data_IF_982810107693
#
_entry.id   IF_982810107693
#
_cell.length_a   1.000
_cell.length_b   1.000
_cell.length_c   1.000
_cell.angle_alpha   90.00
_cell.angle_beta   90.00
_cell.angle_gamma   90.00
#
_symmetry.space_group_name_H-M   'P 1'
#
loop_
_entity.id
_entity.type
_entity.pdbx_description
1 polymer ?
#
# COMPACT_ATOMS: atom_id res chain seq x y z
N UNK A 1 25.60 29.68 -10.10
CA UNK A 1 24.58 29.43 -11.28
C UNK A 1 24.20 30.72 -11.59
N UNK A 2 25.13 31.03 -12.95
CA UNK A 2 24.65 32.71 -13.23
C UNK A 2 23.33 32.76 -13.47
N UNK A 3 22.74 34.17 -12.71
CA UNK A 3 21.57 34.82 -12.65
C UNK A 3 22.18 35.78 -13.97
N UNK A 4 21.41 35.17 -15.09
CA UNK A 4 21.30 35.63 -16.41
C UNK A 4 20.46 36.75 -16.15
N UNK A 5 20.76 37.76 -16.25
CA UNK A 5 19.92 39.19 -16.31
C UNK A 5 19.26 39.34 -16.94
N UNK A 6 17.65 39.50 -16.60
CA UNK A 6 16.58 39.58 -16.61
C UNK A 6 16.18 40.77 -17.76
N UNK A 7 15.72 40.55 -19.41
CA UNK A 7 15.99 41.82 -20.02
C UNK A 7 14.31 42.00 -20.50
N UNK A 8 14.53 43.58 -20.15
CA UNK A 8 13.08 44.34 -20.19
C UNK A 8 13.18 44.94 -21.21
N UNK A 9 11.90 45.56 -21.76
CA UNK A 9 12.18 46.53 -22.79
C UNK A 9 11.35 47.45 -22.51
N UNK A 10 11.49 48.47 -22.21
CA UNK A 10 11.40 49.97 -22.11
C UNK A 10 10.64 51.07 -23.50
N UNK A 11 9.39 51.67 -23.49
CA UNK A 11 8.61 51.90 -24.20
C UNK A 11 8.43 53.23 -23.74
N UNK A 12 8.88 54.44 -24.07
CA UNK A 12 8.16 55.72 -23.60
C UNK A 12 8.91 56.78 -25.13
N UNK A 13 7.69 57.58 -25.15
CA UNK A 13 8.01 58.76 -26.34
C UNK A 13 9.02 59.93 -25.90
N UNK A 14 9.07 60.07 -24.39
CA UNK A 14 9.67 61.13 -23.67
C UNK A 14 11.66 60.78 -23.12
N UNK A 15 12.34 61.05 -24.05
CA UNK A 15 13.97 60.62 -24.20
C UNK A 15 14.20 61.24 -22.46
N UNK A 16 14.20 62.17 -22.18
CA UNK A 16 14.65 62.29 -20.37
C UNK A 16 13.97 60.94 -19.47
N UNK A 17 12.77 60.80 -19.59
CA UNK A 17 12.26 59.63 -18.89
C UNK A 17 12.52 58.21 -19.11
N UNK A 18 12.55 58.00 -20.55
CA UNK A 18 13.61 56.87 -20.69
C UNK A 18 14.28 56.36 -20.27
N UNK A 19 15.73 57.51 -20.89
CA UNK A 19 16.74 57.68 -20.33
C UNK A 19 17.36 57.08 -18.69
N UNK A 20 16.38 58.25 -17.75
CA UNK A 20 16.65 58.00 -16.37
C UNK A 20 15.92 56.51 -15.89
N UNK A 21 14.63 55.97 -16.61
CA UNK A 21 14.77 54.71 -16.03
C UNK A 21 15.20 53.87 -16.21
N UNK A 22 15.61 53.67 -17.74
CA UNK A 22 16.72 52.80 -18.17
C UNK A 22 18.24 52.44 -17.55
N UNK A 23 18.73 53.86 -16.80
CA UNK A 23 19.99 53.94 -16.16
C UNK A 23 19.69 53.49 -14.56
N UNK A 24 18.34 53.31 -14.47
CA UNK A 24 18.24 53.01 -12.91
C UNK A 24 18.07 51.29 -12.95
N UNK A 25 17.34 50.93 -13.79
CA UNK A 25 17.11 49.77 -14.05
C UNK A 25 18.42 48.57 -14.35
N UNK A 26 19.46 49.60 -15.38
CA UNK A 26 20.84 48.44 -15.50
C UNK A 26 21.80 48.85 -14.28
N UNK A 27 21.23 49.70 -13.29
CA UNK A 27 22.30 49.53 -12.16
C UNK A 27 21.96 48.50 -10.99
N UNK A 28 20.47 48.50 -11.76
CA UNK A 28 19.46 47.26 -10.93
C UNK A 28 20.24 46.29 -11.10
N UNK A 29 20.65 46.01 -12.12
CA UNK A 29 21.36 44.49 -13.06
C UNK A 29 19.88 44.03 -14.18
N UNK A 30 19.37 44.61 -14.92
CA UNK A 30 18.73 44.45 -15.27
C UNK A 30 19.37 44.67 -17.31
N UNK A 31 18.98 43.60 -17.86
CA UNK A 31 18.96 44.25 -19.63
C UNK A 31 18.33 45.48 -20.19
N UNK A 32 18.67 46.10 -20.43
CA UNK A 32 17.35 47.48 -21.35
C UNK A 32 17.35 47.13 -22.59
N UNK A 33 16.58 47.34 -23.39
CA UNK A 33 15.82 47.18 -24.35
C UNK A 33 14.96 48.34 -24.90
N UNK A 34 15.68 49.48 -25.19
CA UNK A 34 14.64 50.85 -25.43
C UNK A 34 13.77 50.77 -26.62
N UNK A 35 12.32 51.58 -26.64
CA UNK A 35 11.75 52.29 -27.84
C UNK A 35 11.01 53.58 -27.74
N UNK A 36 10.92 53.93 -28.64
CA UNK A 36 10.67 55.39 -28.65
C UNK A 36 9.36 55.93 -28.52
N UNK A 37 8.38 54.50 -29.22
CA UNK A 37 6.89 54.51 -29.48
C UNK A 37 6.41 53.11 -29.75
N UNK A 38 5.45 53.11 -29.85
CA UNK A 38 4.59 51.71 -29.54
C UNK A 38 5.18 50.66 -30.67
N UNK A 39 5.10 51.25 -31.86
CA UNK A 39 5.11 50.31 -33.08
C UNK A 39 6.96 49.68 -33.38
N UNK A 40 7.97 51.04 -32.66
CA UNK A 40 9.14 50.66 -32.97
C UNK A 40 9.31 48.87 -31.36
N UNK A 41 8.46 49.68 -30.08
CA UNK A 41 8.48 48.72 -29.35
C UNK A 41 7.86 46.90 -29.85
N UNK A 42 6.54 46.81 -30.47
CA UNK A 42 6.54 45.63 -31.39
C UNK A 42 7.51 45.12 -31.88
N UNK A 43 8.41 46.05 -32.61
CA UNK A 43 9.46 44.97 -33.58
C UNK A 43 10.33 44.67 -32.98
N UNK A 44 10.49 45.61 -31.78
CA UNK A 44 12.18 45.09 -30.66
C UNK A 44 11.29 43.79 -29.84
N UNK A 45 9.64 43.73 -29.55
CA UNK A 45 9.27 42.40 -28.80
C UNK A 45 9.44 41.60 -29.16
N UNK A 46 8.82 41.21 -30.54
CA UNK A 46 8.88 40.45 -31.92
C UNK A 46 10.66 39.75 -32.16
N UNK A 47 11.34 40.24 -32.38
CA UNK A 47 12.85 40.21 -32.59
C UNK A 47 13.61 39.38 -31.25
N UNK A 48 13.56 40.21 -30.00
CA UNK A 48 14.43 40.15 -28.92
C UNK A 48 13.36 38.96 -27.93
N UNK A 49 12.60 39.04 -27.79
CA UNK A 49 11.30 38.43 -26.78
C UNK A 49 12.03 38.31 -25.29
N UNK A 50 11.55 40.20 -25.09
CA UNK A 50 12.12 40.33 -23.22
C UNK A 50 11.36 39.73 -22.49
N UNK A 51 11.93 39.80 -21.32
CA UNK A 51 10.96 38.73 -20.18
C UNK A 51 9.94 39.60 -19.81
N UNK A 52 9.70 41.18 -19.64
CA UNK A 52 9.20 42.00 -19.03
C UNK A 52 8.92 43.36 -20.43
N UNK A 53 8.17 43.76 -20.49
CA UNK A 53 7.80 45.09 -20.70
C UNK A 53 7.55 46.07 -20.03
N UNK A 54 7.34 46.95 -20.11
CA UNK A 54 7.02 48.82 -19.39
C UNK A 54 6.91 49.80 -20.31
N UNK A 55 5.65 50.38 -20.55
CA UNK A 55 5.00 51.10 -21.62
C UNK A 55 4.55 52.31 -20.99
N UNK A 56 4.67 53.31 -21.74
CA UNK A 56 3.73 54.45 -21.29
C UNK A 56 2.50 54.06 -22.42
N UNK A 57 1.33 54.75 -21.76
CA UNK A 57 -0.03 54.51 -22.51
C UNK A 57 -0.38 55.93 -23.00
N UNK A 58 0.62 56.51 -23.29
CA UNK A 58 -0.05 58.08 -24.34
C UNK A 58 1.51 58.04 -24.69
N UNK A 59 1.54 57.74 -26.01
CA UNK A 59 2.71 57.62 -27.34
C UNK A 59 1.94 57.56 -28.54
N UNK A 60 2.49 58.43 -29.16
CA UNK A 60 2.43 58.75 -30.40
C UNK A 60 2.29 57.34 -31.55
N UNK A 61 1.51 57.37 -32.33
CA UNK A 61 1.21 56.10 -33.85
C UNK A 61 0.56 54.63 -33.08
N UNK A 62 0.94 54.34 -32.06
CA UNK A 62 0.83 53.09 -31.62
C UNK A 62 0.35 53.23 -30.20
N UNK A 63 -0.47 53.61 -29.17
CA UNK A 63 -0.55 53.79 -28.09
C UNK A 63 -0.34 52.80 -27.05
N UNK A 64 0.03 52.58 -25.69
CA UNK A 64 0.22 51.54 -24.84
C UNK A 64 -0.97 50.50 -24.83
N UNK A 65 -2.54 51.34 -24.95
CA UNK A 65 -3.03 49.82 -25.32
C UNK A 65 -3.68 49.28 -25.95
N UNK A 66 -3.21 49.65 -27.44
CA UNK A 66 -3.41 49.30 -28.76
C UNK A 66 -1.84 47.94 -28.78
N UNK A 67 -0.92 48.72 -27.87
CA UNK A 67 0.27 48.02 -28.47
C UNK A 67 -0.39 46.89 -26.71
N UNK A 68 -0.48 46.17 -25.98
CA UNK A 68 -0.88 45.68 -24.85
C UNK A 68 -1.99 43.94 -25.32
N UNK A 69 -2.63 45.04 -26.17
CA UNK A 69 -3.75 43.96 -27.27
C UNK A 69 -3.02 43.37 -28.71
N UNK A 70 -1.93 43.76 -29.15
CA UNK A 70 -1.25 42.99 -29.90
C UNK A 70 0.16 42.17 -29.02
N UNK A 71 0.71 42.39 -28.12
CA UNK A 71 1.34 41.49 -27.70
C UNK A 71 0.30 40.20 -26.95
N UNK A 72 -0.77 40.42 -26.29
CA UNK A 72 -1.30 39.53 -26.26
C UNK A 72 -1.84 38.68 -26.76
N UNK A 73 -2.21 39.27 -28.24
CA UNK A 73 -2.53 38.40 -29.34
C UNK A 73 -1.46 37.26 -30.22
N UNK A 74 -0.27 37.72 -29.48
CA UNK A 74 1.27 36.58 -29.92
C UNK A 74 1.31 35.62 -28.97
N UNK A 75 1.13 34.64 -29.20
CA UNK A 75 1.80 33.06 -28.50
C UNK A 75 2.60 33.04 -27.35
N UNK A 76 3.18 34.30 -27.19
CA UNK A 76 4.64 34.77 -26.29
C UNK A 76 3.42 35.84 -24.96
N UNK A 77 3.28 34.98 -24.25
CA UNK A 77 3.20 36.02 -22.61
C UNK A 77 4.76 36.29 -21.83
N UNK A 78 4.84 37.83 -22.29
CA UNK A 78 5.62 38.73 -21.19
C UNK A 78 4.80 39.54 -20.29
N UNK A 79 5.04 39.77 -19.17
CA UNK A 79 3.99 40.56 -18.26
C UNK A 79 4.65 41.96 -18.64
N UNK A 80 3.06 42.67 -18.82
CA UNK A 80 3.73 44.30 -19.02
C UNK A 80 3.45 45.36 -17.72
N UNK A 81 4.33 45.74 -17.37
CA UNK A 81 4.06 47.23 -16.72
C UNK A 81 3.43 48.30 -17.16
N UNK A 82 2.68 49.02 -16.72
CA UNK A 82 2.32 50.55 -17.46
C UNK A 82 2.66 51.38 -16.68
N UNK A 83 3.34 52.59 -16.94
CA UNK A 83 3.19 53.62 -16.78
C UNK A 83 2.65 55.10 -17.36
N UNK A 84 2.17 55.78 -16.39
CA UNK A 84 0.51 56.71 -16.80
C UNK A 84 0.88 57.83 -16.08
N UNK A 85 0.81 59.01 -17.25
CA UNK A 85 0.39 60.35 -16.40
C UNK A 85 -0.28 60.43 -15.65
N UNK A 86 -0.44 61.87 -14.32
CA UNK A 86 -2.01 61.55 -13.64
C UNK A 86 -2.86 62.68 -14.63
N UNK A 87 -4.37 61.88 -13.98
CA UNK A 87 -5.69 62.36 -14.90
C UNK A 87 -6.23 61.08 -16.12
N UNK A 88 -5.72 59.88 -15.89
CA UNK A 88 -6.03 59.12 -17.04
C UNK A 88 -6.27 57.88 -16.21
N UNK A 89 -7.58 57.72 -15.20
CA UNK A 89 -7.40 56.37 -14.35
C UNK A 89 -8.52 55.07 -15.18
N UNK A 90 -9.45 55.57 -16.35
CA UNK A 90 -10.16 55.05 -17.00
C UNK A 90 -8.96 54.36 -17.88
N UNK A 91 -8.13 54.43 -18.68
CA UNK A 91 -7.17 54.03 -19.44
C UNK A 91 -6.35 53.01 -18.49
N UNK A 92 -5.95 53.23 -17.65
CA UNK A 92 -5.38 52.24 -16.31
C UNK A 92 -5.91 51.38 -15.97
N UNK A 93 -7.85 51.79 -16.00
CA UNK A 93 -8.45 50.20 -15.38
C UNK A 93 -8.56 49.13 -16.89
N UNK A 94 -8.58 50.01 -17.88
CA UNK A 94 -8.67 49.30 -19.21
C UNK A 94 -6.95 48.56 -19.22
N UNK A 95 -6.38 49.01 -19.55
CA UNK A 95 -4.89 48.24 -19.34
C UNK A 95 -4.52 47.07 -18.04
N UNK A 96 -5.25 47.58 -17.17
CA UNK A 96 -5.49 45.73 -16.18
C UNK A 96 -6.25 44.95 -16.28
N UNK A 97 -7.57 45.29 -17.20
CA UNK A 97 -8.61 44.52 -17.90
C UNK A 97 -7.92 43.88 -19.54
N UNK A 98 -6.95 44.40 -19.90
CA UNK A 98 -6.59 43.80 -21.02
C UNK A 98 -5.22 42.95 -20.66
N UNK A 99 -4.99 42.61 -19.62
CA UNK A 99 -3.74 41.46 -18.73
C UNK A 99 -2.74 42.51 -18.53
N UNK A 100 -2.50 43.40 -18.13
CA UNK A 100 -1.44 44.14 -17.52
C UNK A 100 -1.38 43.81 -16.07
N UNK A 101 0.30 43.26 -16.10
CA UNK A 101 0.64 42.93 -14.52
C UNK A 101 0.77 44.12 -13.65
N UNK A 102 1.42 44.97 -13.70
CA UNK A 102 0.98 46.15 -12.96
C UNK A 102 0.65 47.85 -13.71
N UNK A 103 0.55 48.71 -12.79
CA UNK A 103 0.63 49.90 -13.09
C UNK A 103 1.71 50.94 -12.38
N UNK A 104 1.95 52.32 -12.86
CA UNK A 104 2.22 53.31 -11.88
C UNK A 104 2.37 54.37 -12.32
N UNK A 105 1.92 55.43 -11.82
CA UNK A 105 1.90 57.01 -12.19
C UNK A 105 2.37 58.09 -12.47
N UNK A 106 3.07 58.50 -13.37
CA UNK A 106 3.56 59.70 -13.31
C UNK A 106 3.65 60.66 -12.49
N UNK A 107 4.52 62.31 -12.05
CA UNK A 107 5.90 61.03 -12.13
C UNK A 107 6.24 60.00 -10.99
N UNK A 108 7.17 59.72 -11.72
CA UNK A 108 8.11 58.48 -10.37
C UNK A 108 9.10 58.93 -9.87
N UNK A 109 8.65 59.66 -8.39
CA UNK A 109 9.56 60.09 -7.71
C UNK A 109 10.12 59.33 -6.95
N UNK A 110 9.96 58.04 -7.19
CA UNK A 110 10.86 56.60 -6.36
C UNK A 110 10.62 55.98 -7.36
N UNK A 111 11.65 55.73 -8.19
CA UNK A 111 12.08 54.60 -8.99
C UNK A 111 12.26 53.06 -8.92
N UNK A 112 12.22 53.00 -6.78
CA UNK A 112 12.59 51.54 -6.66
C UNK A 112 10.87 51.02 -7.03
N UNK A 113 10.28 52.11 -6.60
CA UNK A 113 8.75 51.28 -6.49
C UNK A 113 8.66 50.67 -7.82
N UNK A 114 9.10 51.16 -8.92
CA UNK A 114 9.15 50.54 -10.50
C UNK A 114 9.75 49.24 -10.50
N UNK A 115 11.01 49.18 -10.16
CA UNK A 115 11.81 48.14 -10.23
C UNK A 115 11.48 46.75 -8.99
N UNK A 116 10.73 47.08 -7.70
CA UNK A 116 9.63 46.14 -7.00
C UNK A 116 8.24 45.66 -8.09
N UNK A 117 8.25 46.21 -8.47
CA UNK A 117 6.99 45.79 -9.48
C UNK A 117 7.51 45.27 -10.11
N UNK A 118 8.75 45.45 -11.12
CA UNK A 118 9.72 44.46 -12.05
C UNK A 118 9.92 43.12 -11.35
N UNK A 119 10.45 43.12 -10.23
CA UNK A 119 10.78 42.04 -9.58
C UNK A 119 9.47 41.03 -9.27
N UNK A 120 8.34 41.58 -8.48
CA UNK A 120 7.56 40.94 -8.23
C UNK A 120 6.88 40.33 -9.86
N UNK A 121 6.49 40.86 -10.67
CA UNK A 121 6.08 40.48 -12.15
C UNK A 121 6.86 39.21 -12.81
N UNK A 122 8.27 39.34 -12.75
CA UNK A 122 8.92 38.33 -12.90
C UNK A 122 9.17 37.37 -12.10
N UNK A 123 8.84 37.37 -11.11
CA UNK A 123 8.87 36.28 -9.35
C UNK A 123 7.56 35.18 -10.13
N UNK A 124 6.11 36.15 -10.35
CA UNK A 124 4.91 35.52 -10.43
C UNK A 124 5.27 34.90 -11.98
N UNK A 125 5.60 35.40 -13.00
CA UNK A 125 6.19 34.42 -14.02
C UNK A 125 6.60 32.66 -13.90
N UNK A 126 7.91 33.15 -12.97
CA UNK A 126 8.57 32.05 -12.81
C UNK A 126 8.32 31.30 -11.65
N UNK A 127 7.41 31.49 -11.03
CA UNK A 127 6.63 30.50 -10.12
C UNK A 127 5.72 30.30 -10.75
N UNK A 128 5.31 30.55 -11.45
CA UNK A 128 3.78 29.61 -12.29
C UNK A 128 4.64 28.91 -13.50
N UNK A 129 5.55 29.17 -13.96
CA UNK A 129 5.92 28.20 -15.23
C UNK A 129 6.79 27.24 -14.31
N UNK A 130 7.26 27.46 -13.17
CA UNK A 130 8.33 25.89 -11.73
C UNK A 130 6.87 25.12 -11.64
N UNK A 131 5.69 25.94 -11.40
CA UNK A 131 3.89 25.15 -10.80
C UNK A 131 3.67 24.26 -12.13
N UNK A 132 3.62 24.91 -13.04
CA UNK A 132 2.85 23.92 -14.72
C UNK A 132 3.94 22.58 -14.48
N UNK A 133 5.19 22.83 -14.53
CA UNK A 133 6.49 22.07 -14.70
C UNK A 133 6.53 20.75 -13.66
N UNK A 134 6.01 21.71 -12.24
CA UNK A 134 5.85 20.48 -11.36
C UNK A 134 4.54 19.85 -11.41
N UNK A 135 3.49 20.00 -11.92
CA UNK A 135 2.30 19.69 -11.93
C UNK A 135 2.55 18.33 -13.10
N UNK A 136 3.31 18.75 -14.51
CA UNK A 136 3.31 17.81 -15.42
C UNK A 136 4.02 16.89 -14.44
N UNK A 137 5.12 17.13 -13.72
CA UNK A 137 6.01 15.75 -13.47
C UNK A 137 5.17 15.15 -12.00
N UNK A 138 4.39 15.05 -11.70
CA UNK A 138 3.78 14.70 -10.58
C UNK A 138 2.58 14.49 -11.11
N UNK A 139 2.27 14.36 -12.55
CA UNK A 139 0.79 13.57 -13.35
C UNK A 139 1.73 12.34 -13.75
N UNK A 140 2.78 12.49 -14.27
CA UNK A 140 3.28 11.35 -14.62
C UNK A 140 4.10 10.65 -13.89
N UNK A 141 4.40 11.18 -13.06
CA UNK A 141 5.05 10.21 -11.76
C UNK A 141 4.10 9.48 -10.97
N UNK A 142 2.55 9.77 -11.17
CA UNK A 142 1.00 9.54 -10.34
C UNK A 142 0.94 8.21 -11.13
N UNK A 143 0.80 8.68 -12.67
CA UNK A 143 0.55 7.64 -13.77
C UNK A 143 1.65 6.44 -13.66
N UNK A 144 3.02 6.39 -13.80
CA UNK A 144 3.15 5.44 -13.29
C UNK A 144 3.72 4.60 -12.38
N UNK A 145 3.47 5.36 -11.20
CA UNK A 145 3.11 4.60 -9.69
C UNK A 145 1.79 4.03 -9.70
N UNK A 146 0.74 4.51 -10.06
CA UNK A 146 -0.75 3.39 -10.55
C UNK A 146 -0.71 2.15 -11.38
N UNK A 147 0.15 2.59 -12.48
CA UNK A 147 0.49 1.31 -13.86
C UNK A 147 1.19 0.26 -12.22
N UNK A 148 2.10 0.97 -11.63
CA UNK A 148 3.21 -0.24 -10.87
C UNK A 148 2.12 -0.88 -10.07
N UNK A 149 1.81 -0.38 -9.18
CA UNK A 149 0.46 -0.56 -8.16
C UNK A 149 -0.41 -1.91 -8.85
N UNK A 150 -1.29 -1.39 -10.08
CA UNK A 150 -2.07 -2.59 -10.99
C UNK A 150 -1.50 -3.87 -11.44
N UNK A 151 0.02 -3.78 -11.85
CA UNK A 151 0.96 -4.54 -12.43
C UNK A 151 1.26 -5.41 -10.32
N UNK A 152 1.52 -5.04 -9.67
CA UNK A 152 1.38 -5.85 -8.50
C UNK A 152 0.52 -6.43 -7.69
N UNK A 153 -0.73 -5.95 -7.80
CA UNK A 153 -2.07 -6.40 -7.68
C UNK A 153 -2.67 -7.58 -8.38
N UNK A 154 -2.63 -7.86 -9.90
CA UNK A 154 -2.29 -8.47 -10.88
C UNK A 154 -1.52 -9.72 -10.38
N UNK A 155 0.24 -9.75 -9.82
CA UNK A 155 0.63 -10.74 -9.66
C UNK A 155 0.34 -11.47 -7.92
N UNK A 156 0.07 -10.47 -7.25
CA UNK A 156 -0.49 -10.84 -5.78
C UNK A 156 -1.82 -11.62 -5.97
N UNK A 157 -2.61 -11.16 -6.85
CA UNK A 157 -4.04 -11.86 -6.96
C UNK A 157 -3.67 -13.16 -7.27
N UNK A 158 -2.95 -13.42 -9.12
CA UNK A 158 -2.40 -14.34 -9.25
C UNK A 158 -1.99 -15.57 -8.44
N UNK A 159 -1.08 -15.68 -7.40
CA UNK A 159 -0.34 -15.58 -6.26
C UNK A 159 -1.47 -16.65 -5.52
N UNK A 160 -2.55 -15.94 -4.82
CA UNK A 160 -3.23 -16.08 -4.23
C UNK A 160 -4.10 -17.05 -4.32
N UNK A 161 -4.39 -17.38 -6.22
CA UNK A 161 -5.26 -18.27 -6.75
C UNK A 161 -4.82 -19.66 -6.68
N UNK A 162 -3.41 -19.70 -6.68
CA UNK A 162 -2.40 -20.64 -6.27
C UNK A 162 -2.57 -21.40 -5.03
N UNK A 163 -2.21 -20.52 -3.94
CA UNK A 163 -2.39 -20.87 -2.67
C UNK A 163 -3.88 -21.47 -2.50
N UNK A 164 -5.09 -20.61 -2.87
CA UNK A 164 -6.21 -20.93 -2.31
C UNK A 164 -6.20 -22.62 -3.25
N UNK A 165 -5.95 -22.74 -4.19
CA UNK A 165 -6.13 -24.05 -5.42
C UNK A 165 -5.43 -24.76 -4.34
N UNK A 166 -4.64 -24.87 -3.30
CA UNK A 166 -3.76 -26.03 -2.70
C UNK A 166 -4.83 -26.13 -1.63
N UNK A 167 -5.54 -25.54 -1.03
CA UNK A 167 -6.23 -25.66 -0.23
C UNK A 167 -7.26 -27.01 -0.52
N UNK A 168 -7.51 -28.12 0.47
CA UNK A 168 -8.47 -28.84 0.71
C UNK A 168 -10.04 -28.23 0.21
N UNK A 169 -10.77 -29.60 0.14
CA UNK A 169 -12.17 -29.46 -0.28
C UNK A 169 -12.44 -28.84 0.94
N UNK A 170 -13.87 -28.02 1.22
CA UNK A 170 -14.13 -27.83 2.46
C UNK A 170 -15.97 -27.48 2.04
N UNK A 171 -16.34 -27.54 3.04
CA UNK A 171 -16.50 -28.97 3.83
C UNK A 171 -15.99 -30.46 2.97
N UNK A 172 -15.18 -31.25 3.84
CA UNK A 172 -15.09 -32.34 3.21
C UNK A 172 -15.78 -33.35 4.43
N UNK A 173 -16.25 -34.50 4.35
CA UNK A 173 -16.99 -35.62 4.61
C UNK A 173 -16.54 -36.96 4.57
N UNK A 174 -15.94 -37.62 5.78
CA UNK A 174 -15.52 -39.09 4.86
C UNK A 174 -15.94 -39.76 6.69
N UNK A 175 -16.77 -40.93 6.15
CA UNK A 175 -17.23 -41.66 7.20
C UNK A 175 -17.40 -41.50 8.23
N UNK A 176 -18.06 -40.32 8.52
CA UNK A 176 -18.40 -39.69 9.79
C UNK A 176 -17.47 -38.46 10.51
N UNK A 177 -16.49 -38.82 9.94
CA UNK A 177 -15.91 -37.11 9.87
C UNK A 177 -16.21 -36.24 9.12
N UNK A 178 -16.26 -34.67 9.44
CA UNK A 178 -16.68 -33.26 8.81
C UNK A 178 -15.41 -32.98 9.15
N UNK A 179 -14.74 -32.06 8.05
CA UNK A 179 -13.47 -31.07 8.20
C UNK A 179 -14.03 -29.84 7.52
N UNK A 180 -13.63 -28.62 8.24
CA UNK A 180 -14.50 -27.63 7.59
C UNK A 180 -13.27 -26.97 8.36
N UNK A 181 -12.56 -25.68 6.94
CA UNK A 181 -11.67 -24.55 7.68
C UNK A 181 -12.42 -23.53 7.19
N UNK A 182 -11.42 -22.37 7.32
CA UNK A 182 -11.70 -20.81 6.67
C UNK A 182 -10.19 -20.27 6.63
N UNK A 183 -9.58 -19.40 6.27
CA UNK A 183 -8.53 -18.64 5.83
C UNK A 183 -8.88 -17.16 5.54
N UNK A 184 -8.87 -16.72 6.10
CA UNK A 184 -9.12 -14.88 6.07
C UNK A 184 -7.27 -14.70 5.74
N UNK A 185 -6.71 -13.96 4.72
CA UNK A 185 -5.54 -12.97 4.61
C UNK A 185 -5.75 -11.60 5.39
N UNK A 186 -4.94 -11.30 6.19
CA UNK A 186 -4.56 -10.17 6.58
C UNK A 186 -3.99 -8.88 5.07
N UNK A 187 -3.25 -9.78 3.89
CA UNK A 187 -3.40 -8.81 3.06
C UNK A 187 -3.99 -10.09 1.91
N UNK A 188 -3.17 -10.19 0.76
CA UNK A 188 -3.11 -10.42 -0.60
C UNK A 188 -3.24 -12.18 -0.39
N UNK A 189 -2.24 -12.72 0.46
CA UNK A 189 -1.51 -13.83 0.41
C UNK A 189 -1.36 -14.04 1.74
N UNK A 190 -1.86 -15.21 2.51
CA UNK A 190 -1.59 -16.04 3.80
C UNK A 190 -0.56 -16.81 4.07
N UNK A 191 -0.09 -16.37 5.69
CA UNK A 191 1.06 -16.95 5.92
C UNK A 191 0.17 -18.49 6.51
N UNK A 192 -0.99 -18.57 7.20
CA UNK A 192 -1.78 -19.42 7.49
C UNK A 192 -1.77 -20.57 6.14
N UNK A 193 -1.57 -21.90 6.66
CA UNK A 193 -2.34 -23.01 6.05
C UNK A 193 -2.83 -23.73 6.49
N UNK A 194 -3.44 -24.67 6.32
CA UNK A 194 -4.40 -25.68 6.86
C UNK A 194 -4.70 -26.92 5.49
N UNK A 195 -4.36 -28.42 5.85
CA UNK A 195 -4.63 -29.55 5.09
C UNK A 195 -4.97 -30.64 5.76
N UNK A 196 -6.07 -31.38 5.07
CA UNK A 196 -6.31 -32.58 5.74
C UNK A 196 -6.34 -34.00 4.33
N UNK A 197 -6.20 -35.06 4.70
CA UNK A 197 -6.47 -36.33 3.66
C UNK A 197 -5.96 -37.47 4.67
N UNK A 198 -6.56 -38.10 3.65
CA UNK A 198 -6.47 -40.30 3.93
C UNK A 198 -4.99 -40.16 3.85
N UNK A 199 -4.78 -40.99 4.92
CA UNK A 199 -3.25 -41.31 4.90
C UNK A 199 -3.40 -43.14 4.47
N UNK A 200 -4.71 -43.32 4.57
CA UNK A 200 -5.15 -44.76 4.14
C UNK A 200 -6.55 -45.14 4.40
N UNK A 201 -6.95 -46.09 4.37
CA UNK A 201 -8.09 -46.29 4.54
C UNK A 201 -9.05 -46.38 6.05
N UNK A 202 -7.89 -46.61 6.84
CA UNK A 202 -8.29 -46.22 8.48
C UNK A 202 -7.96 -44.77 8.50
N UNK A 203 -7.15 -44.05 8.12
CA UNK A 203 -6.96 -42.61 9.01
C UNK A 203 -6.35 -41.53 8.18
N UNK A 204 -7.05 -40.67 8.75
CA UNK A 204 -6.95 -39.19 8.16
C UNK A 204 -6.13 -38.24 9.18
N UNK A 205 -5.06 -37.45 7.77
CA UNK A 205 -4.30 -36.76 8.86
C UNK A 205 -4.73 -35.04 8.29
N UNK A 206 -4.32 -34.15 9.34
CA UNK A 206 -4.72 -32.86 9.02
C UNK A 206 -3.87 -31.98 10.19
N UNK A 207 -3.20 -30.90 9.65
CA UNK A 207 -2.41 -29.77 10.75
C UNK A 207 -2.84 -28.78 9.87
N UNK A 208 -2.93 -27.74 10.94
CA UNK A 208 -2.63 -26.15 10.48
C UNK A 208 -1.53 -25.76 10.77
N UNK A 209 -1.12 -24.69 10.02
CA UNK A 209 0.12 -24.06 10.10
C UNK A 209 0.04 -22.50 9.92
N UNK A 210 1.19 -21.87 10.85
CA UNK A 210 0.93 -20.48 10.66
C UNK A 210 2.90 -20.04 10.75
N UNK A 211 3.23 -19.43 9.16
CA UNK A 211 4.13 -19.36 8.80
C UNK A 211 4.56 -17.91 9.21
N UNK A 212 6.04 -17.71 10.54
CA UNK A 212 5.94 -16.04 10.81
C UNK A 212 6.57 -14.99 9.89
N UNK A 213 5.89 -14.16 10.18
CA UNK A 213 5.62 -12.79 9.27
C UNK A 213 4.50 -13.00 7.77
N UNK A 214 4.09 -12.13 7.27
CA UNK A 214 3.46 -11.89 6.29
C UNK A 214 3.57 -12.03 4.81
N UNK A 215 2.94 -12.00 4.17
CA UNK A 215 2.33 -11.69 2.22
C UNK A 215 3.67 -12.41 1.67
N UNK A 216 3.75 -12.42 0.80
CA UNK A 216 4.48 -13.68 -0.46
C UNK A 216 5.57 -14.25 0.24
N UNK A 217 6.51 -14.12 0.87
CA UNK A 217 7.71 -14.65 1.50
C UNK A 217 6.82 -15.91 2.18
N UNK A 218 5.79 -15.50 3.19
CA UNK A 218 5.00 -16.58 4.07
C UNK A 218 4.27 -17.36 2.85
N UNK A 219 3.62 -17.12 2.10
CA UNK A 219 2.98 -17.68 1.18
C UNK A 219 3.65 -18.80 0.61
N UNK A 220 4.86 -18.55 0.07
CA UNK A 220 5.56 -19.10 -0.79
C UNK A 220 6.45 -20.83 0.81
N UNK A 221 6.21 -20.55 1.70
CA UNK A 221 5.93 -21.60 2.70
C UNK A 221 5.35 -22.36 3.00
N UNK A 222 3.91 -21.74 2.21
CA UNK A 222 2.80 -22.97 2.57
C UNK A 222 2.77 -23.79 1.32
N UNK A 223 3.36 -23.42 0.25
CA UNK A 223 3.34 -23.85 -0.86
C UNK A 223 4.54 -25.44 -0.75
N UNK A 224 5.84 -24.76 0.31
CA UNK A 224 6.76 -25.83 0.29
C UNK A 224 6.45 -26.69 1.50
N UNK A 225 5.42 -26.30 2.48
CA UNK A 225 5.10 -27.18 3.17
C UNK A 225 4.22 -28.59 2.71
N UNK A 226 2.99 -27.68 2.11
CA UNK A 226 2.12 -29.07 1.02
C UNK A 226 3.37 -29.74 0.10
N UNK A 227 4.26 -29.10 -0.36
CA UNK A 227 4.78 -30.11 -1.22
C UNK A 227 5.66 -31.42 -0.51
N UNK A 228 6.21 -30.85 1.03
CA UNK A 228 7.04 -31.76 1.82
C UNK A 228 5.83 -32.74 2.50
N UNK A 229 4.93 -32.61 3.05
CA UNK A 229 3.58 -33.24 3.24
C UNK A 229 3.42 -34.35 2.24
N UNK A 230 2.81 -33.72 1.04
CA UNK A 230 2.92 -34.68 0.13
C UNK A 230 3.65 -35.60 -0.49
N UNK A 231 4.71 -35.12 -0.52
CA UNK A 231 5.97 -36.06 -0.83
C UNK A 231 6.33 -36.99 0.30
N UNK A 232 6.11 -36.65 1.28
CA UNK A 232 6.61 -37.56 2.65
C UNK A 232 5.51 -38.91 2.59
N UNK A 233 4.24 -38.32 2.27
CA UNK A 233 3.53 -39.29 2.19
C UNK A 233 3.14 -40.24 1.28
N UNK A 234 3.84 -39.88 -0.20
CA UNK A 234 3.77 -40.50 -0.90
C UNK A 234 5.20 -41.51 -0.74
N UNK A 235 6.09 -41.25 -0.24
CA UNK A 235 7.26 -42.27 0.20
C UNK A 235 6.73 -43.00 1.16
N UNK A 236 6.55 -42.80 1.95
CA UNK A 236 5.61 -43.66 3.22
C UNK A 236 4.83 -44.66 2.62
N UNK A 237 3.84 -44.24 1.93
CA UNK A 237 3.16 -44.97 0.81
C UNK A 237 3.80 -46.38 -0.08
N UNK A 238 4.97 -45.57 -0.54
CA UNK A 238 6.13 -46.64 -2.02
C UNK A 238 6.72 -47.24 -1.14
N UNK A 239 7.42 -47.35 0.48
CA UNK A 239 7.90 -48.15 1.14
C UNK A 239 7.39 -48.78 2.15
N UNK A 240 5.88 -48.68 2.30
CA UNK A 240 5.51 -49.71 3.10
C UNK A 240 5.52 -49.03 4.64
N UNK A 241 6.03 -48.17 4.85
CA UNK A 241 6.35 -47.33 6.09
C UNK A 241 4.80 -46.70 6.45
N UNK A 242 3.71 -46.63 5.87
CA UNK A 242 2.72 -45.91 7.00
C UNK A 242 2.00 -46.80 7.98
N UNK A 243 1.99 -48.08 8.69
CA UNK A 243 2.12 -47.72 9.89
C UNK A 243 2.74 -46.66 11.12
N UNK A 244 3.98 -46.43 11.11
CA UNK A 244 4.48 -45.83 11.22
C UNK A 244 4.45 -44.10 11.06
N UNK A 245 3.58 -43.46 10.40
CA UNK A 245 3.22 -42.16 9.85
C UNK A 245 2.64 -41.34 11.55
N UNK A 246 3.84 -41.01 11.50
CA UNK A 246 3.25 -40.18 13.19
C UNK A 246 3.50 -38.85 12.47
N UNK A 247 2.59 -38.03 14.10
CA UNK A 247 2.41 -36.30 13.48
C UNK A 247 4.19 -35.95 14.13
N UNK A 248 4.58 -36.18 14.98
CA UNK A 248 6.11 -35.74 16.04
C UNK A 248 6.87 -36.04 14.04
N UNK A 249 6.98 -37.35 13.60
CA UNK A 249 8.01 -37.60 12.71
C UNK A 249 8.04 -36.77 11.24
N UNK A 250 6.89 -36.12 11.38
CA UNK A 250 6.55 -35.30 9.86
C UNK A 250 6.71 -33.61 10.07
N UNK A 251 6.50 -33.35 11.80
CA UNK A 251 7.14 -31.97 11.93
C UNK A 251 8.34 -32.00 12.26
N UNK A 252 9.34 -33.05 12.67
CA UNK A 252 10.61 -33.55 12.16
C UNK A 252 10.88 -33.20 11.00
N UNK A 253 10.59 -34.08 10.16
CA UNK A 253 11.14 -33.62 8.71
C UNK A 253 10.89 -32.32 8.30
N UNK A 254 9.58 -31.65 8.54
CA UNK A 254 9.43 -30.76 7.89
C UNK A 254 10.58 -29.57 8.46
N UNK A 255 10.69 -30.03 9.80
CA UNK A 255 12.11 -28.63 10.51
C UNK A 255 13.03 -28.55 9.88
N UNK A 256 13.96 -30.02 9.71
CA UNK A 256 14.72 -30.17 9.11
C UNK A 256 15.13 -29.39 7.23
N UNK A 257 14.07 -29.74 6.85
CA UNK A 257 14.05 -29.26 5.38
C UNK A 257 13.68 -27.67 5.23
N UNK A 258 12.78 -27.09 6.07
CA UNK A 258 12.98 -25.44 6.72
C UNK A 258 14.06 -25.39 6.84
N UNK A 259 14.91 -25.37 7.98
CA UNK A 259 16.19 -25.03 7.96
C UNK A 259 17.59 -24.98 6.68
N UNK A 260 17.03 -26.39 6.21
CA UNK A 260 18.06 -26.69 5.07
C UNK A 260 17.85 -25.42 3.86
N UNK A 261 16.41 -24.91 3.67
CA UNK A 261 15.98 -24.01 2.64
C UNK A 261 16.37 -22.65 3.35
N UNK A 262 17.38 -22.51 4.16
CA UNK A 262 18.08 -21.21 4.64
C UNK A 262 16.83 -20.31 4.35
N UNK A 263 15.38 -20.42 4.35
CA UNK A 263 14.63 -18.80 4.39
C UNK A 263 14.81 -17.92 4.98
N UNK A 264 15.05 -17.80 7.10
CA UNK A 264 15.12 -17.07 7.48
C UNK A 264 13.54 -17.11 7.98
N UNK A 265 13.04 -18.14 7.78
CA UNK A 265 10.93 -18.69 8.22
C UNK A 265 10.73 -19.79 9.13
N UNK A 266 10.15 -19.34 10.34
CA UNK A 266 9.69 -20.48 10.84
C UNK A 266 8.51 -20.63 11.18
N UNK A 267 8.14 -22.06 11.45
CA UNK A 267 6.24 -22.37 11.40
C UNK A 267 6.20 -23.05 12.64
N UNK A 268 4.82 -22.23 13.12
CA UNK A 268 4.00 -22.59 14.24
C UNK A 268 3.15 -23.63 13.66
N UNK A 269 3.18 -24.56 14.05
CA UNK A 269 2.47 -26.29 13.69
C UNK A 269 1.58 -27.02 14.44
N UNK A 270 0.06 -27.70 14.34
CA UNK A 270 -0.08 -28.25 14.57
C UNK A 270 -0.50 -29.96 13.64
N UNK A 271 0.06 -30.50 13.88
CA UNK A 271 -0.51 -31.57 13.26
C UNK A 271 -1.06 -32.76 13.63
N UNK A 272 -2.00 -33.82 12.97
CA UNK A 272 -3.19 -34.83 14.04
C UNK A 272 -3.53 -35.84 12.68
N UNK A 273 -3.10 -37.37 13.46
CA UNK A 273 -3.70 -38.41 12.86
C UNK A 273 -4.68 -39.32 13.91
N UNK A 274 -6.05 -39.02 12.90
CA UNK A 274 -7.24 -40.10 13.22
C UNK A 274 -7.16 -41.26 13.00
N UNK A 275 -7.23 -42.39 13.94
CA UNK A 275 -7.42 -43.56 13.73
C UNK A 275 -8.78 -44.08 14.02
N UNK A 276 -9.57 -44.15 13.01
CA UNK A 276 -10.77 -44.48 12.45
C UNK A 276 -11.24 -45.94 13.42
N UNK A 277 -10.64 -46.94 13.45
CA UNK A 277 -10.23 -47.95 13.80
C UNK A 277 -10.27 -48.26 15.22
N UNK A 278 -9.50 -47.05 16.08
CA UNK A 278 -9.17 -47.25 17.30
C UNK A 278 -9.54 -46.17 17.66
N UNK A 279 -10.66 -45.63 17.35
CA UNK A 279 -11.15 -44.10 17.91
C UNK A 279 -10.20 -43.25 18.63
N UNK A 280 -8.79 -43.09 17.91
CA UNK A 280 -8.11 -42.18 18.74
C UNK A 280 -7.58 -41.30 17.49
N UNK A 281 -6.93 -40.42 18.46
CA UNK A 281 -5.86 -39.27 17.75
C UNK A 281 -4.77 -38.90 18.42
N UNK A 282 -3.73 -39.08 17.80
CA UNK A 282 -2.35 -38.88 17.79
C UNK A 282 -2.20 -37.77 17.29
N UNK A 283 -1.58 -36.82 18.39
CA UNK A 283 -1.16 -35.25 17.47
C UNK A 283 0.18 -34.82 18.01
N UNK A 284 0.63 -33.63 17.09
CA UNK A 284 1.85 -33.15 17.99
C UNK A 284 2.02 -31.70 18.00
N UNK A 285 2.53 -31.08 18.24
CA UNK A 285 2.77 -29.17 18.41
C UNK A 285 4.30 -29.08 17.79
N UNK A 286 3.96 -27.92 17.50
CA UNK A 286 5.09 -27.23 16.83
C UNK A 286 5.39 -25.99 17.14
N UNK A 287 5.47 -25.59 18.75
CA UNK A 287 5.40 -24.10 18.82
C UNK A 287 3.64 -23.41 18.20
N UNK A 288 2.61 -23.64 18.47
CA UNK A 288 1.72 -23.82 18.04
C UNK A 288 0.89 -23.02 19.19
N UNK A 289 0.26 -21.93 18.90
CA UNK A 289 -0.52 -21.34 19.87
C UNK A 289 -1.94 -20.59 19.26
N UNK A 290 -3.50 -20.17 19.63
CA UNK A 290 -3.26 -20.96 20.68
C UNK A 290 -3.55 -22.32 20.89
N UNK A 291 -3.50 -23.27 21.94
CA UNK A 291 -4.04 -24.75 21.90
C UNK A 291 -5.30 -25.39 21.56
N UNK A 292 -5.74 -26.86 21.02
CA UNK A 292 -6.17 -26.66 19.87
C UNK A 292 -7.59 -27.08 21.23
N UNK A 293 -8.65 -26.78 20.32
CA UNK A 293 -9.86 -26.63 21.78
C UNK A 293 -10.71 -27.89 21.55
N UNK A 294 -11.09 -28.81 22.12
CA UNK A 294 -12.14 -30.17 22.32
C UNK A 294 -13.32 -29.48 22.62
N UNK A 295 -14.39 -29.85 22.00
CA UNK A 295 -15.75 -29.31 22.20
C UNK A 295 -16.86 -30.87 22.77
N UNK A 296 -17.09 -30.93 23.53
CA UNK A 296 -17.87 -32.24 23.53
C UNK A 296 -19.03 -32.47 24.67
N UNK A 297 -20.09 -32.60 24.59
CA UNK A 297 -21.01 -32.47 25.92
C UNK A 297 -21.66 -31.19 26.61
N UNK A 298 -21.56 -30.14 25.16
CA UNK A 298 -21.90 -28.47 25.34
C UNK A 298 -20.68 -28.20 26.10
N UNK A 299 -19.35 -28.83 26.16
CA UNK A 299 -18.12 -28.10 27.06
C UNK A 299 -17.02 -28.19 26.28
N UNK A 300 -16.32 -27.35 26.21
CA UNK A 300 -15.21 -26.84 25.36
C UNK A 300 -13.99 -26.84 26.20
N UNK A 301 -13.01 -27.38 26.00
CA UNK A 301 -11.67 -27.30 26.67
C UNK A 301 -10.36 -27.46 25.88
N UNK A 302 -9.38 -27.04 26.18
CA UNK A 302 -7.79 -27.26 25.38
C UNK A 302 -7.69 -28.70 25.90
N UNK A 303 -7.10 -29.17 24.65
CA UNK A 303 -5.83 -29.88 24.69
C UNK A 303 -4.28 -29.84 25.07
N UNK A 304 -4.22 -30.57 25.84
CA UNK A 304 -2.30 -30.34 26.41
C UNK A 304 -1.45 -30.57 24.93
N UNK A 305 -0.32 -29.56 25.05
CA UNK A 305 0.73 -29.96 24.42
C UNK A 305 1.88 -28.54 24.44
N UNK A 306 2.89 -29.10 23.79
CA UNK A 306 4.10 -28.13 23.81
C UNK A 306 4.97 -28.31 22.70
N UNK A 307 6.04 -27.84 22.21
CA UNK A 307 6.79 -27.98 21.46
C UNK A 307 7.52 -26.75 20.86
N UNK A 308 8.71 -26.79 20.39
CA UNK A 308 9.44 -25.71 19.58
C UNK A 308 8.99 -25.29 18.01
N UNK A 309 8.88 -23.92 17.75
CA UNK A 309 8.42 -23.91 16.48
C UNK A 309 9.20 -24.81 15.28
N UNK A 310 8.65 -24.68 14.40
CA UNK A 310 9.53 -25.75 13.35
C UNK A 310 10.10 -24.67 11.90
N UNK A 311 11.33 -25.39 12.06
CA UNK A 311 12.48 -24.53 11.23
C UNK A 311 13.32 -23.80 12.05
N UNK A 312 13.32 -23.27 13.77
CA UNK A 312 13.56 -22.50 14.19
C UNK A 312 15.12 -22.99 14.95
N UNK A 313 14.73 -24.55 14.86
CA UNK A 313 15.96 -25.29 16.17
C UNK A 313 16.15 -26.49 15.65
N UNK A 314 17.67 -26.82 14.88
CA UNK A 314 18.19 -27.67 14.35
C UNK A 314 17.95 -28.79 15.48
N UNK A 315 17.66 -29.30 16.60
CA UNK A 315 17.66 -29.84 17.46
C UNK A 315 16.50 -29.89 18.26
N UNK A 316 15.30 -29.78 17.65
CA UNK A 316 13.90 -29.45 17.87
C UNK A 316 13.94 -30.89 18.16
N UNK A 317 12.83 -31.54 19.29
CA UNK A 317 12.52 -32.49 19.46
C UNK A 317 10.64 -32.22 19.56
N UNK A 318 9.55 -33.51 18.80
CA UNK A 318 8.42 -33.37 18.72
C UNK A 318 7.93 -34.59 19.34
N UNK A 319 7.23 -34.93 20.33
CA UNK A 319 6.30 -35.94 20.91
C UNK A 319 4.75 -36.24 20.41
N UNK A 320 4.50 -37.02 19.79
CA UNK A 320 2.97 -37.77 19.81
C UNK A 320 2.66 -37.56 21.50
N UNK A 321 0.98 -36.98 21.10
CA UNK A 321 0.80 -36.98 22.33
C UNK A 321 -0.60 -37.82 21.54
N UNK A 322 -1.68 -38.60 22.81
CA UNK A 322 -2.58 -39.50 22.29
C UNK A 322 -3.92 -39.34 23.18
N UNK A 323 -4.92 -39.02 22.37
CA UNK A 323 -6.42 -39.29 22.95
C UNK A 323 -7.26 -39.78 22.91
N UNK A 324 -8.38 -40.78 23.05
CA UNK A 324 -9.74 -41.46 22.73
C UNK A 324 -10.93 -40.63 22.44
N UNK A 325 -10.98 -40.44 21.48
CA UNK A 325 -12.16 -39.54 20.89
C UNK A 325 -13.57 -39.90 21.64
N UNK A 326 -13.98 -38.85 21.71
CA UNK A 326 -15.56 -38.82 22.13
C UNK A 326 -16.31 -39.25 20.70
N UNK A 327 -17.47 -40.16 21.18
CA UNK A 327 -18.64 -40.63 20.05
C UNK A 327 -18.74 -39.33 19.26
N UNK A 328 -19.47 -37.93 20.04
CA UNK A 328 -19.75 -36.82 19.96
C UNK A 328 -18.53 -36.07 19.91
N UNK A 329 -17.97 -34.75 18.75
CA UNK A 329 -16.97 -34.09 19.25
C UNK A 329 -16.69 -33.13 18.42
N UNK A 330 -16.31 -31.98 18.46
CA UNK A 330 -15.92 -31.14 17.51
C UNK A 330 -14.01 -30.32 17.84
N UNK A 331 -12.97 -30.87 16.83
CA UNK A 331 -12.02 -30.20 17.33
C UNK A 331 -11.60 -28.97 16.63
N UNK A 332 -11.17 -27.73 17.10
CA UNK A 332 -11.19 -26.72 16.64
C UNK A 332 -9.66 -26.32 16.83
N UNK A 333 -8.86 -26.13 15.37
CA UNK A 333 -7.55 -25.30 15.56
C UNK A 333 -8.16 -23.76 14.94
N UNK A 334 -7.34 -22.94 15.17
CA UNK A 334 -6.98 -21.72 15.39
C UNK A 334 -5.92 -21.14 15.24
N UNK A 335 -5.34 -20.33 14.51
CA UNK A 335 -3.92 -19.84 13.95
C UNK A 335 -4.14 -18.22 15.14
N UNK A 336 -3.06 -17.78 15.52
CA UNK A 336 -3.04 -16.56 16.38
C UNK A 336 -3.65 -15.27 16.13
N UNK A 337 -4.15 -15.03 15.10
CA UNK A 337 -4.36 -13.76 15.04
C UNK A 337 -6.15 -13.84 15.42
N UNK A 338 -6.14 -15.04 15.44
CA UNK A 338 -7.91 -15.08 16.06
C UNK A 338 -8.02 -14.20 17.61
N UNK A 339 -6.63 -13.88 18.49
CA UNK A 339 -6.08 -13.26 19.44
C UNK A 339 -6.20 -11.72 19.72
N UNK A 340 -6.32 -11.45 18.25
CA UNK A 340 -6.16 -10.20 17.86
C UNK A 340 -7.88 -9.48 17.42
N UNK A 341 -8.47 -10.28 17.78
CA UNK A 341 -10.02 -10.09 17.81
C UNK A 341 -10.84 -10.04 19.24
N UNK A 342 -9.94 -10.91 20.03
CA UNK A 342 -10.55 -10.54 21.85
C UNK A 342 -9.97 -9.65 22.16
N UNK A 343 -10.70 -8.89 23.39
CA UNK A 343 -10.57 -8.69 24.67
C UNK A 343 -9.80 -9.19 25.05
N UNK A 344 -8.79 -7.92 26.08
CA UNK A 344 -8.35 -8.74 26.88
C UNK A 344 -7.01 -8.10 27.27
N UNK A 345 -6.19 -8.17 28.68
CA UNK A 345 -5.14 -7.11 28.51
C UNK A 345 -3.81 -7.70 28.24
N UNK A 346 -3.60 -9.30 28.26
CA UNK A 346 -2.35 -9.86 28.09
C UNK A 346 -3.33 -11.15 27.21
N UNK A 347 -2.23 -11.65 26.70
CA UNK A 347 -2.11 -13.04 25.73
C UNK A 347 -3.02 -14.38 26.53
N UNK A 348 -2.76 -14.71 27.86
CA UNK A 348 -3.43 -15.06 28.84
C UNK A 348 -5.15 -15.21 29.04
N UNK A 349 -5.39 -13.98 29.28
CA UNK A 349 -6.90 -13.21 28.98
C UNK A 349 -7.81 -13.89 28.08
N UNK A 350 -6.54 -13.68 26.64
CA UNK A 350 -7.58 -13.94 25.70
C UNK A 350 -7.77 -15.22 25.31
N UNK A 351 -6.73 -15.78 25.86
CA UNK A 351 -6.66 -17.56 25.53
C UNK A 351 -7.95 -18.07 26.58
N UNK A 352 -7.75 -17.39 27.58
CA UNK A 352 -8.86 -18.32 28.71
C UNK A 352 -10.40 -18.17 27.94
N UNK A 353 -10.41 -17.03 27.25
CA UNK A 353 -11.94 -16.75 26.50
C UNK A 353 -12.13 -17.91 25.35
N UNK A 354 -11.38 -18.30 25.02
CA UNK A 354 -11.68 -19.10 23.57
C UNK A 354 -12.67 -20.65 23.96
N UNK A 355 -12.48 -21.40 24.94
CA UNK A 355 -12.93 -22.35 25.49
C UNK A 355 -14.91 -22.09 25.18
N UNK A 356 -14.65 -20.94 25.96
CA UNK A 356 -16.31 -20.42 26.10
C UNK A 356 -16.83 -20.01 25.00
N UNK A 357 -15.71 -19.41 24.04
CA UNK A 357 -16.76 -18.79 22.48
C UNK A 357 -16.79 -19.81 21.50
N UNK A 358 -16.25 -21.24 21.99
CA UNK A 358 -16.11 -22.14 21.04
C UNK A 358 -17.47 -23.12 21.44
N UNK A 359 -17.80 -23.19 23.01
CA UNK A 359 -18.75 -23.34 23.26
C UNK A 359 -20.50 -22.94 22.85
N UNK A 360 -19.94 -21.53 22.74
CA UNK A 360 -21.06 -20.78 22.58
C UNK A 360 -21.30 -20.96 20.91
N UNK A 361 -20.40 -21.14 20.06
CA UNK A 361 -20.34 -21.53 18.63
C UNK A 361 -21.12 -22.77 18.29
N UNK A 362 -21.23 -24.05 19.66
CA UNK A 362 -21.57 -25.34 19.28
C UNK A 362 -20.44 -26.13 19.06
N UNK A 363 -19.38 -25.69 18.34
CA UNK A 363 -17.99 -25.93 17.89
C UNK A 363 -18.38 -26.42 16.37
N UNK A 364 -18.95 -25.53 15.37
CA UNK A 364 -19.31 -25.43 14.60
C UNK A 364 -18.29 -24.27 13.74
N UNK A 365 -17.89 -24.30 12.39
CA UNK A 365 -17.37 -23.48 11.90
C UNK A 365 -17.77 -22.13 11.47
N UNK A 366 -19.51 -22.15 11.30
CA UNK A 366 -20.35 -21.06 10.93
C UNK A 366 -20.62 -20.59 12.74
N UNK A 367 -20.92 -20.96 13.89
CA UNK A 367 -20.93 -20.87 15.02
C UNK A 367 -19.74 -20.02 15.58
N UNK A 368 -18.85 -20.06 14.98
CA UNK A 368 -17.24 -19.18 15.04
C UNK A 368 -17.20 -18.47 14.21
N UNK A 369 -17.66 -18.48 13.06
CA UNK A 369 -18.04 -17.27 11.90
C UNK A 369 -18.39 -16.27 12.83
N UNK A 370 -19.77 -16.24 13.29
CA UNK A 370 -20.77 -15.79 14.31
C UNK A 370 -19.83 -15.20 14.97
N UNK A 371 -19.78 -15.94 15.84
CA UNK A 371 -19.24 -15.59 17.63
C UNK A 371 -18.06 -14.61 17.43
N UNK A 372 -17.27 -15.12 16.35
CA UNK A 372 -15.45 -14.04 16.23
C UNK A 372 -15.91 -12.89 15.33
N UNK A 373 -17.69 -12.57 14.92
CA UNK A 373 -17.62 -11.81 13.79
C UNK A 373 -16.92 -11.44 12.91
N UNK A 374 -16.70 -12.31 12.18
CA UNK A 374 -15.83 -12.71 10.95
C UNK A 374 -16.35 -12.49 9.79
N UNK A 375 -17.65 -12.15 9.55
CA UNK A 375 -18.53 -11.53 7.94
C UNK A 375 -18.00 -10.14 7.89
N UNK A 376 -18.05 -9.62 8.87
CA UNK A 376 -17.85 -7.67 8.92
C UNK A 376 -16.59 -7.35 9.43
N UNK A 377 -15.58 -8.26 9.46
CA UNK A 377 -14.09 -7.52 9.58
C UNK A 377 -13.59 -6.83 8.27
N UNK A 378 -13.62 -5.63 8.46
CA UNK A 378 -12.98 -4.81 7.51
C UNK A 378 -11.63 -4.80 6.35
N UNK A 379 -10.57 -4.76 7.82
CA UNK A 379 -8.96 -5.03 8.20
C UNK A 379 -8.62 -6.26 9.06
N UNK A 380 -8.03 -7.12 9.04
CA UNK A 380 -7.46 -8.02 9.88
C UNK A 380 -5.87 -7.61 10.59
N UNK A 381 -5.52 -7.22 11.32
CA UNK A 381 -4.03 -7.22 11.81
C UNK A 381 -3.24 -8.32 11.58
N UNK A 382 -3.67 -9.43 11.57
CA UNK A 382 -2.72 -10.62 10.91
C UNK A 382 -3.30 -11.69 10.34
N UNK A 383 -3.44 -12.47 9.59
CA UNK A 383 -3.96 -14.27 8.56
C UNK A 383 -4.79 -14.44 9.97
N UNK A 384 -5.66 -14.84 9.66
CA UNK A 384 -6.80 -15.95 10.50
C UNK A 384 -7.06 -17.31 9.51
N UNK A 385 -6.72 -18.62 10.52
CA UNK A 385 -7.41 -19.50 10.39
C UNK A 385 -7.49 -20.26 11.02
N UNK A 386 -9.24 -20.57 10.71
CA UNK A 386 -9.94 -22.01 11.59
C UNK A 386 -9.99 -22.96 10.99
N UNK A 387 -9.67 -24.28 11.61
CA UNK A 387 -10.13 -25.59 11.17
C UNK A 387 -10.58 -26.22 11.99
N UNK A 388 -12.29 -27.05 11.96
CA UNK A 388 -13.12 -27.36 12.49
C UNK A 388 -12.87 -28.77 11.74
N UNK A 389 -12.33 -30.17 12.78
CA UNK A 389 -13.12 -31.52 12.63
C UNK A 389 -14.22 -31.94 13.38
N UNK A 390 -15.05 -32.80 13.07
CA UNK A 390 -16.23 -33.07 13.84
C UNK A 390 -16.42 -34.33 13.45
N UNK A 391 -17.20 -35.17 14.50
CA UNK A 391 -17.84 -36.32 14.72
C UNK A 391 -19.41 -35.95 14.78
N UNK A 392 -20.87 -36.48 14.65
CA UNK A 392 -21.93 -36.60 14.89
C UNK A 392 -22.45 -35.18 15.59
N UNK A 393 -21.56 -34.24 15.43
CA UNK A 393 -22.46 -32.67 15.78
C UNK A 393 -23.99 -32.76 15.40
N UNK A 394 -24.49 -32.59 16.30
CA UNK A 394 -26.57 -32.07 15.91
C UNK A 394 -26.07 -30.78 15.16
#
# INVERSE_FOLDING_TARGET
MHKTSATLLLIDDDEVVRASIAAYLEDSGFNILLASNGLQGLEVFERERPDLVICDLRMPQVDGLELIRRINALEVSAPIIVVSGAGVMTDVVEALRLGAADYLIKPLEDLAVLEHSVRRALDRVHLRQENERYREKLETANRELQASLHLLQEDQNAGRQVQMNMLPVTPWEDEGLSFAHQIIPSLYLSGDFVDYFRVDERRVAFYLADVSGHGASSAFVTVLLKFMTTRLLYESRRNGMLPEFKPSDVLSHINRGLINCKLGKHVTMLGGVIDEASNRLTYSIGGHLPLPVMYTGGQAYYLEGRGLPVGLFKEADYHNLEIDLPESFSLTLLSDGILDLLDGDNLREKEALLPKLVSQAGGTLDGLRSVFGLANLAEMPDDIALLVLSRNLA
#
